data_IF_945588341784
#
_entry.id   IF_945588341784
#
_cell.length_a   1.000
_cell.length_b   1.000
_cell.length_c   1.000
_cell.angle_alpha   90.00
_cell.angle_beta   90.00
_cell.angle_gamma   90.00
#
_symmetry.space_group_name_H-M   'P 1'
#
loop_
_entity.id
_entity.type
_entity.pdbx_description
1 polymer ?
#
# COMPACT_ATOMS: atom_id res chain seq x y z
N UNK A 1 -2.89 -0.88 7.60
CA UNK A 1 -2.92 -0.37 9.27
C UNK A 1 -2.69 0.92 9.60
N UNK A 2 -1.71 1.64 9.13
CA UNK A 2 -1.37 2.64 9.59
C UNK A 2 -2.40 3.74 9.35
N UNK A 3 -3.18 3.78 8.02
CA UNK A 3 -4.30 4.82 7.61
C UNK A 3 -5.56 4.77 7.94
N UNK A 4 -5.78 3.97 9.57
CA UNK A 4 -6.77 4.47 10.10
C UNK A 4 -6.36 5.27 11.27
N UNK A 5 -5.03 5.95 11.45
CA UNK A 5 -4.95 7.18 12.12
C UNK A 5 -4.91 7.78 11.00
N UNK A 6 -4.25 8.04 9.74
CA UNK A 6 -4.55 9.12 9.23
C UNK A 6 -5.73 9.46 8.89
N UNK A 7 -6.84 8.55 8.67
CA UNK A 7 -7.94 8.94 8.90
C UNK A 7 -8.91 9.58 9.84
N UNK A 8 -8.60 9.00 10.93
CA UNK A 8 -9.15 9.78 11.94
C UNK A 8 -8.37 10.62 12.36
N UNK A 9 -7.14 11.31 12.38
CA UNK A 9 -6.93 12.59 12.26
C UNK A 9 -7.18 13.44 11.52
N UNK A 10 -7.87 13.40 10.15
CA UNK A 10 -8.44 14.08 9.46
C UNK A 10 -9.73 14.36 9.59
N UNK A 11 -10.63 13.00 9.75
CA UNK A 11 -12.20 13.24 10.00
C UNK A 11 -11.92 14.33 11.70
N UNK A 12 -10.90 14.22 12.41
CA UNK A 12 -10.92 14.77 13.79
C UNK A 12 -10.94 16.16 13.30
N UNK A 13 -10.07 16.49 12.41
CA UNK A 13 -9.67 18.04 12.23
C UNK A 13 -10.83 18.74 11.59
N UNK A 14 -11.56 17.57 10.81
CA UNK A 14 -12.92 18.36 9.42
C UNK A 14 -14.02 18.70 10.48
N UNK A 15 -14.14 17.75 11.32
CA UNK A 15 -15.22 17.78 12.88
C UNK A 15 -14.90 19.25 13.53
N UNK A 16 -13.85 19.50 13.87
CA UNK A 16 -13.54 20.49 15.13
C UNK A 16 -13.24 19.80 16.26
N UNK A 17 -12.73 18.78 16.35
CA UNK A 17 -12.45 17.99 17.82
C UNK A 17 -11.73 18.48 18.30
N UNK A 18 -11.83 18.39 19.90
CA UNK A 18 -10.58 19.23 20.76
C UNK A 18 -9.66 18.62 20.57
N UNK A 19 -8.40 18.82 21.27
CA UNK A 19 -7.22 17.58 21.48
C UNK A 19 -7.68 16.54 22.31
N UNK A 20 -8.32 16.42 23.62
CA UNK A 20 -9.02 14.97 24.39
C UNK A 20 -9.24 14.22 23.25
N UNK A 21 -10.29 14.83 22.28
CA UNK A 21 -11.17 13.67 21.75
C UNK A 21 -10.24 13.87 20.41
N UNK A 22 -9.34 14.00 20.18
CA UNK A 22 -8.48 13.73 18.97
C UNK A 22 -7.79 12.50 19.50
N UNK A 23 -7.04 12.48 20.94
CA UNK A 23 -6.39 11.75 21.42
C UNK A 23 -7.46 10.05 21.32
N UNK A 24 -8.66 10.38 21.97
CA UNK A 24 -9.56 9.14 22.08
C UNK A 24 -10.16 8.82 20.82
N UNK A 25 -10.19 9.63 19.76
CA UNK A 25 -10.22 9.37 18.34
C UNK A 25 -8.49 8.25 17.98
N UNK A 26 -7.73 8.66 18.65
CA UNK A 26 -6.61 7.73 17.88
C UNK A 26 -6.43 6.35 18.50
N UNK A 27 -6.77 6.48 19.77
CA UNK A 27 -6.68 5.20 21.16
C UNK A 27 -8.03 4.27 19.66
N UNK A 28 -9.14 5.01 19.50
CA UNK A 28 -10.04 3.71 19.13
C UNK A 28 -9.85 2.94 17.50
N UNK A 29 -8.88 4.60 17.06
CA UNK A 29 -8.80 3.81 15.55
C UNK A 29 -7.40 2.55 15.76
N UNK A 30 -6.69 2.97 16.25
CA UNK A 30 -5.41 2.04 16.53
C UNK A 30 -5.51 0.92 16.58
N UNK A 31 -6.86 0.61 17.90
CA UNK A 31 -7.47 -0.79 18.08
C UNK A 31 -8.03 -1.21 16.91
N UNK A 32 -8.48 -0.54 15.55
CA UNK A 32 -9.30 -1.17 14.82
C UNK A 32 -8.15 -1.08 13.25
N UNK A 33 -6.98 -1.52 13.65
CA UNK A 33 -6.16 -1.31 12.59
C UNK A 33 -5.51 -2.39 12.74
N UNK A 34 -6.22 -2.55 10.46
CA UNK A 34 -5.52 -4.02 10.26
C UNK A 34 -4.93 -4.08 9.43
N UNK A 35 -4.90 -5.54 8.69
CA UNK A 35 -4.56 -5.69 6.98
C UNK A 35 -3.69 -6.94 7.02
N UNK A 36 -3.69 -7.92 6.61
CA UNK A 36 -2.78 -8.88 6.56
C UNK A 36 -2.53 -9.13 4.68
N UNK A 37 -1.18 -9.68 4.84
CA UNK A 37 -1.02 -9.23 3.19
C UNK A 37 -1.27 -11.18 2.72
N UNK A 38 -1.40 -11.96 3.42
CA UNK A 38 -2.12 -13.33 2.86
C UNK A 38 -2.70 -13.37 1.20
N UNK A 39 -3.38 -11.86 0.69
CA UNK A 39 -3.87 -12.25 -0.21
C UNK A 39 -3.24 -12.04 -1.49
N UNK A 40 -1.52 -12.45 -0.92
CA UNK A 40 -0.99 -12.09 -2.25
C UNK A 40 -0.52 -14.08 -2.91
N UNK A 41 -0.95 -14.66 -1.27
CA UNK A 41 -0.92 -16.20 -1.68
C UNK A 41 -2.11 -16.97 -2.48
N UNK A 42 -3.41 -16.36 -2.48
CA UNK A 42 -4.54 -16.94 -3.58
C UNK A 42 -4.77 -15.72 -4.69
N UNK A 43 -4.18 -14.15 -4.90
CA UNK A 43 -4.60 -13.82 -5.83
C UNK A 43 -5.43 -12.81 -5.13
N UNK A 44 -6.51 -12.82 -3.76
CA UNK A 44 -7.81 -12.37 -3.40
C UNK A 44 -7.92 -10.97 -3.45
N UNK A 45 -9.08 -10.15 -3.98
CA UNK A 45 -9.02 -8.83 -3.74
C UNK A 45 -9.47 -8.19 -2.44
N UNK A 46 -8.89 -9.36 -1.50
CA UNK A 46 -9.17 -8.19 -0.20
C UNK A 46 -8.27 -7.05 0.28
N UNK A 47 -6.92 -7.14 -0.81
CA UNK A 47 -5.88 -5.97 -0.52
C UNK A 47 -6.87 -4.79 -0.78
N UNK A 48 -7.71 -4.59 -1.68
CA UNK A 48 -8.85 -3.04 -1.30
C UNK A 48 -9.26 -2.63 -0.16
N UNK A 49 -10.35 -4.01 0.66
CA UNK A 49 -10.69 -4.01 1.89
C UNK A 49 -9.48 -2.87 3.05
N UNK A 50 -8.46 -2.83 2.79
CA UNK A 50 -6.92 -2.21 3.80
C UNK A 50 -7.51 -0.60 3.54
N UNK A 51 -7.56 -0.20 2.44
CA UNK A 51 -7.93 1.26 2.33
C UNK A 51 -9.21 1.22 2.44
N UNK A 52 -10.18 0.83 2.53
CA UNK A 52 -11.70 1.21 2.35
C UNK A 52 -11.95 0.92 4.16
N UNK A 53 -10.99 -0.03 4.55
CA UNK A 53 -11.24 -0.15 6.28
C UNK A 53 -10.66 0.75 6.84
N UNK A 54 -9.51 0.82 6.37
CA UNK A 54 -8.73 1.57 7.11
C UNK A 54 -9.38 3.34 7.19
N UNK A 55 -10.06 3.73 5.89
CA UNK A 55 -10.97 5.39 6.13
C UNK A 55 -12.19 4.84 7.09
N UNK A 56 -13.05 3.96 6.97
CA UNK A 56 -14.35 4.00 7.65
C UNK A 56 -13.50 3.79 9.28
N UNK A 57 -12.54 2.94 9.65
CA UNK A 57 -12.09 3.15 11.14
C UNK A 57 -11.80 4.30 11.86
N UNK A 58 -10.82 5.34 11.21
CA UNK A 58 -10.56 6.48 11.29
C UNK A 58 -11.94 7.58 11.52
N UNK A 59 -12.68 7.31 11.05
CA UNK A 59 -14.07 8.34 10.52
C UNK A 59 -15.01 7.56 11.80
N UNK A 60 -15.05 6.24 12.18
CA UNK A 60 -15.89 6.07 13.00
C UNK A 60 -15.31 6.25 14.16
N UNK A 61 -13.72 6.10 14.46
CA UNK A 61 -13.12 6.48 15.62
C UNK A 61 -13.42 8.14 16.19
N UNK A 62 -13.71 9.00 15.12
CA UNK A 62 -13.61 10.55 15.25
C UNK A 62 -14.93 10.85 15.93
N UNK A 63 -15.99 10.28 15.04
CA UNK A 63 -17.58 10.27 15.06
C UNK A 63 -17.47 10.01 16.90
N UNK A 64 -17.68 8.81 17.15
CA UNK A 64 -17.30 7.86 18.49
C UNK A 64 -16.84 9.00 19.63
N UNK A 65 -15.12 9.59 19.45
CA UNK A 65 -14.73 10.49 20.54
C UNK A 65 -15.50 11.86 20.46
N UNK A 66 -15.96 12.06 19.17
CA UNK A 66 -16.96 13.47 19.39
C UNK A 66 -18.38 13.50 20.36
N UNK A 67 -18.79 11.69 20.12
CA UNK A 67 -20.13 11.72 21.50
C UNK A 67 -19.46 11.45 22.70
N UNK A 68 -18.09 11.35 23.22
CA UNK A 68 -17.41 11.35 24.32
C UNK A 68 -16.77 9.76 24.59
N UNK A 69 -17.06 8.89 23.66
CA UNK A 69 -16.45 7.59 23.75
C UNK A 69 -14.78 7.83 23.76
N UNK A 70 -13.99 7.00 24.88
CA UNK A 70 -12.75 7.45 25.33
C UNK A 70 -11.65 5.99 24.71
N UNK A 71 -10.50 6.29 24.00
CA UNK A 71 -9.89 5.38 23.00
C UNK A 71 -8.39 5.56 24.33
N UNK A 72 -7.33 4.61 24.15
CA UNK A 72 -6.95 4.50 24.61
C UNK A 72 -5.38 5.81 24.65
N UNK A 73 -5.13 6.31 25.61
CA UNK A 73 -4.20 7.75 25.53
C UNK A 73 -3.23 7.37 24.83
N UNK A 74 -2.17 6.19 25.21
CA UNK A 74 -1.09 5.61 24.27
C UNK A 74 -0.95 4.71 23.81
N UNK A 75 -2.04 4.92 22.99
CA UNK A 75 -2.47 3.77 21.67
C UNK A 75 -0.76 3.62 20.89
N UNK A 76 -0.23 4.82 20.27
CA UNK A 76 1.34 4.78 19.92
C UNK A 76 2.28 3.45 20.70
N UNK A 77 2.42 4.73 21.52
CA UNK A 77 4.02 4.50 22.31
C UNK A 77 3.89 3.36 23.50
N UNK A 78 2.92 3.32 24.14
CA UNK A 78 2.56 2.37 24.95
C UNK A 78 3.00 0.63 24.89
N UNK A 79 2.67 -0.04 25.80
CA UNK A 79 4.19 -1.26 26.16
C UNK A 79 3.23 -2.45 25.23
N UNK A 80 1.82 -2.21 25.32
CA UNK A 80 1.02 -3.09 24.31
C UNK A 80 0.27 -2.07 23.07
N UNK A 81 1.17 -1.32 22.70
CA UNK A 81 0.31 -0.40 21.58
C UNK A 81 0.89 -0.75 20.41
N UNK A 82 0.50 0.05 19.47
CA UNK A 82 0.42 -0.33 17.74
C UNK A 82 2.22 0.31 17.98
N UNK A 83 3.09 0.62 17.70
CA UNK A 83 4.80 0.81 17.29
C UNK A 83 4.99 -0.33 18.24
N UNK A 84 5.15 -0.89 19.53
CA UNK A 84 5.46 -2.10 20.07
C UNK A 84 5.18 -3.43 19.06
N UNK A 85 4.01 -3.51 19.01
CA UNK A 85 3.67 -4.89 18.39
C UNK A 85 3.88 -4.73 16.68
N UNK A 86 4.07 -3.79 16.24
CA UNK A 86 4.60 -3.90 14.60
C UNK A 86 5.94 -3.66 14.41
N UNK A 87 6.67 -2.88 15.01
CA UNK A 87 8.13 -2.77 15.29
C UNK A 87 8.73 -1.98 16.41
N UNK A 88 9.68 -3.90 16.56
CA UNK A 88 10.30 -4.40 18.16
C UNK A 88 11.20 -3.21 17.96
N UNK A 89 11.90 -3.00 16.98
CA UNK A 89 12.85 -1.87 17.19
C UNK A 89 11.86 -0.44 16.38
N UNK A 90 12.79 0.41 17.04
CA UNK A 90 12.31 1.53 16.66
C UNK A 90 12.69 2.70 17.01
N UNK A 91 12.53 3.77 16.92
CA UNK A 91 13.19 5.30 17.66
C UNK A 91 11.37 5.91 17.88
N UNK A 92 11.01 6.28 18.70
CA UNK A 92 9.58 7.07 18.89
C UNK A 92 9.90 8.71 18.42
N UNK A 93 11.24 8.86 18.09
CA UNK A 93 11.23 10.34 18.00
C UNK A 93 10.70 10.73 16.36
N UNK A 94 11.19 9.11 15.62
CA UNK A 94 10.36 9.23 14.64
C UNK A 94 9.20 9.78 14.30
N UNK A 95 7.98 9.34 14.90
CA UNK A 95 6.80 9.65 14.96
C UNK A 95 6.38 11.10 14.48
N UNK A 96 7.26 12.06 15.03
CA UNK A 96 6.71 13.74 15.15
C UNK A 96 8.14 14.30 14.67
N UNK A 97 9.28 13.67 13.87
CA UNK A 97 10.17 14.22 13.37
C UNK A 97 9.36 14.91 11.74
N UNK A 98 10.19 15.89 11.86
CA UNK A 98 9.46 16.67 10.11
C UNK A 98 8.40 17.56 10.66
N UNK A 99 7.10 17.40 11.71
CA UNK A 99 6.06 18.13 11.81
C UNK A 99 6.22 19.68 11.76
N UNK A 100 5.65 20.53 10.90
CA UNK A 100 5.62 21.84 10.63
C UNK A 100 6.83 22.22 9.48
N UNK A 101 7.60 21.29 8.92
CA UNK A 101 8.92 21.13 8.01
C UNK A 101 8.09 20.89 6.50
N UNK A 102 7.44 20.49 6.54
CA UNK A 102 6.73 20.19 4.82
C UNK A 102 5.64 19.01 4.88
N UNK A 103 4.86 18.90 3.85
CA UNK A 103 4.04 17.87 3.60
C UNK A 103 4.27 17.24 2.70
N UNK A 104 4.67 15.71 3.28
CA UNK A 104 4.84 14.22 2.44
C UNK A 104 3.90 13.85 0.93
N UNK A 105 2.83 14.28 0.98
CA UNK A 105 2.27 14.30 0.07
C UNK A 105 3.43 15.00 -1.18
N UNK A 106 3.97 15.74 -1.14
CA UNK A 106 4.76 16.21 -1.95
C UNK A 106 6.38 15.52 -2.76
N UNK A 107 6.19 14.36 -1.79
CA UNK A 107 7.41 12.98 -2.06
C UNK A 107 6.72 12.09 -2.51
N UNK A 108 4.99 11.50 -3.31
CA UNK A 108 4.82 10.78 -3.46
C UNK A 108 4.49 11.26 -5.15
N UNK A 109 4.42 9.54 -5.60
CA UNK A 109 4.78 9.05 -7.07
C UNK A 109 3.37 8.64 -7.26
N UNK A 110 3.46 9.24 -8.88
CA UNK A 110 2.36 7.88 -9.41
C UNK A 110 2.53 7.18 -10.10
N UNK A 111 1.71 5.95 -10.14
CA UNK A 111 1.90 4.52 -10.63
C UNK A 111 1.30 4.65 -12.22
N UNK A 112 2.56 5.00 -13.47
CA UNK A 112 2.44 4.65 -14.72
C UNK A 112 1.43 3.38 -15.26
N UNK A 113 1.88 2.18 -14.42
CA UNK A 113 1.10 0.85 -14.84
C UNK A 113 0.10 0.40 -13.92
N UNK A 114 -1.22 -0.71 -14.08
CA UNK A 114 -1.95 -0.77 -13.27
C UNK A 114 -1.77 -2.37 -12.51
N UNK A 115 0.16 -2.49 -12.51
CA UNK A 115 -0.19 -3.50 -11.38
C UNK A 115 0.66 -3.11 -9.96
N UNK A 116 1.09 -3.94 -9.89
CA UNK A 116 2.01 -3.96 -8.15
C UNK A 116 3.68 -3.09 -8.61
N UNK A 117 3.79 -2.20 -7.49
CA UNK A 117 5.19 -1.17 -8.16
C UNK A 117 6.32 -1.82 -7.97
N UNK A 118 6.39 -3.37 -7.67
CA UNK A 118 7.35 -3.69 -7.77
C UNK A 118 7.92 -4.24 -9.11
N UNK A 119 7.14 -4.20 -10.17
CA UNK A 119 7.33 -4.94 -11.08
C UNK A 119 7.71 -3.57 -12.48
N UNK A 120 7.52 -2.41 -11.82
CA UNK A 120 7.36 -1.75 -12.68
C UNK A 120 8.76 -0.75 -13.29
N UNK A 121 9.49 -1.25 -12.27
CA UNK A 121 11.54 -1.24 -13.79
C UNK A 121 11.36 -2.05 -14.16
N UNK A 122 11.17 -3.59 -14.10
CA UNK A 122 11.25 -4.26 -15.08
C UNK A 122 10.25 -4.16 -16.87
N UNK A 123 8.78 -3.63 -16.18
CA UNK A 123 8.04 -2.86 -16.92
C UNK A 123 8.71 -1.97 -17.81
N UNK A 124 9.71 -1.11 -17.05
CA UNK A 124 9.62 0.43 -18.19
C UNK A 124 11.21 -0.16 -18.73
N UNK A 125 12.05 -0.93 -18.41
CA UNK A 125 13.10 -1.93 -18.89
C UNK A 125 12.78 -2.42 -20.64
N UNK A 126 11.86 -3.08 -20.51
CA UNK A 126 10.83 -3.98 -21.69
C UNK A 126 10.13 -2.70 -22.39
N UNK A 127 9.22 -1.79 -22.12
CA UNK A 127 8.93 -0.58 -23.23
C UNK A 127 10.40 -0.04 -23.50
N UNK A 128 11.37 0.51 -22.94
CA UNK A 128 12.17 0.98 -23.35
C UNK A 128 13.57 0.14 -24.48
N UNK A 129 13.30 -0.83 -24.40
CA UNK A 129 13.61 -1.72 -25.20
C UNK A 129 12.85 -2.12 -26.32
N UNK A 130 11.80 -2.18 -26.40
CA UNK A 130 11.08 -2.37 -27.68
C UNK A 130 10.70 -1.12 -28.22
N UNK A 131 11.03 -0.12 -27.76
CA UNK A 131 11.33 1.37 -27.88
C UNK A 131 12.81 1.53 -29.22
N UNK A 132 13.32 1.07 -28.86
CA UNK A 132 15.18 0.89 -29.30
C UNK A 132 14.81 -0.37 -30.61
N UNK A 133 14.67 -1.42 -30.29
CA UNK A 133 14.60 -2.58 -31.45
C UNK A 133 13.26 -3.17 -31.61
N UNK A 134 13.45 -2.92 -33.03
CA UNK A 134 12.01 -4.45 -33.39
C UNK A 134 12.06 -5.67 -33.12
N UNK A 135 11.62 -5.64 -32.10
CA UNK A 135 11.85 -7.36 -31.50
C UNK A 135 10.23 -7.93 -31.76
N UNK A 136 10.33 -9.13 -32.29
CA UNK A 136 9.33 -9.78 -32.99
C UNK A 136 8.98 -11.25 -31.33
N UNK A 137 8.19 -11.25 -30.87
CA UNK A 137 8.03 -11.70 -29.58
C UNK A 137 8.21 -13.29 -29.60
N UNK A 138 8.09 -13.44 -30.93
CA UNK A 138 8.23 -15.59 -31.47
C UNK A 138 9.69 -15.46 -31.49
N UNK A 139 10.73 -14.36 -31.65
CA UNK A 139 11.82 -14.83 -31.83
C UNK A 139 13.14 -14.76 -30.27
N UNK A 140 12.16 -14.97 -29.12
CA UNK A 140 12.54 -14.41 -28.07
C UNK A 140 12.31 -15.43 -27.34
N UNK A 141 13.97 -16.01 -27.18
CA UNK A 141 14.19 -17.86 -26.14
C UNK A 141 14.00 -17.43 -24.89
N UNK A 142 14.62 -16.32 -23.96
CA UNK A 142 14.64 -16.25 -22.49
C UNK A 142 14.39 -14.54 -22.15
N UNK A 143 13.92 -14.48 -21.41
CA UNK A 143 13.86 -12.82 -20.64
C UNK A 143 14.50 -13.71 -19.23
N UNK A 144 15.64 -12.41 -18.99
CA UNK A 144 16.29 -12.40 -17.08
C UNK A 144 15.81 -11.47 -16.39
N UNK A 145 15.17 -11.13 -15.76
CA UNK A 145 14.87 -10.07 -14.75
C UNK A 145 15.95 -10.13 -13.41
N UNK A 146 16.81 -8.95 -13.23
CA UNK A 146 17.51 -8.84 -12.43
C UNK A 146 16.94 -7.87 -11.78
N UNK A 147 16.70 -8.36 -10.47
CA UNK A 147 15.90 -7.42 -9.37
C UNK A 147 16.05 -7.60 -8.01
N UNK A 148 15.61 -7.20 -7.27
CA UNK A 148 15.81 -6.91 -5.69
C UNK A 148 14.96 -7.94 -5.04
N UNK A 149 14.85 -8.77 -3.91
CA UNK A 149 14.86 -9.23 -3.19
C UNK A 149 13.35 -9.35 -2.84
N UNK A 150 12.71 -8.24 -2.60
CA UNK A 150 11.32 -7.78 -2.27
C UNK A 150 10.55 -7.75 -3.17
N UNK A 151 10.81 -7.32 -4.78
CA UNK A 151 10.50 -8.04 -5.75
C UNK A 151 10.26 -9.08 -6.20
N UNK A 152 11.10 -10.09 -6.28
CA UNK A 152 10.87 -11.41 -6.71
C UNK A 152 10.19 -12.51 -5.03
N UNK A 153 9.91 -11.60 -4.28
CA UNK A 153 9.33 -11.83 -2.84
C UNK A 153 7.91 -12.17 -3.18
N UNK A 154 7.91 -10.67 -3.68
CA UNK A 154 6.14 -10.36 -3.73
C UNK A 154 5.36 -10.41 -5.33
N UNK A 155 6.41 -10.53 -5.90
CA UNK A 155 6.00 -10.85 -7.87
C UNK A 155 6.35 -12.02 -8.21
N UNK A 156 7.11 -12.95 -8.06
CA UNK A 156 7.47 -14.37 -8.52
C UNK A 156 6.65 -14.85 -8.56
N UNK A 157 5.17 -14.85 -9.79
CA UNK A 157 4.34 -15.98 -9.93
C UNK A 157 4.17 -15.88 -11.05
N UNK A 158 5.01 -16.99 -12.00
CA UNK A 158 4.85 -17.06 -13.36
C UNK A 158 3.36 -17.56 -13.75
N UNK A 159 2.40 -18.45 -13.18
CA UNK A 159 1.38 -18.97 -13.31
C UNK A 159 0.02 -17.79 -12.75
N UNK A 160 -0.44 -17.01 -12.95
CA UNK A 160 -1.06 -16.11 -12.07
C UNK A 160 -2.67 -16.83 -12.75
N UNK A 161 -3.39 -16.95 -11.59
CA UNK A 161 -4.25 -17.96 -11.84
C UNK A 161 -5.52 -16.83 -11.91
N UNK A 162 -5.64 -15.61 -11.96
CA UNK A 162 -6.81 -14.87 -11.67
C UNK A 162 -6.09 -13.29 -12.39
N UNK A 163 -6.98 -12.43 -12.73
CA UNK A 163 -6.50 -11.22 -13.29
C UNK A 163 -5.99 -10.46 -11.78
N UNK A 164 -6.56 -10.15 -10.77
CA UNK A 164 -6.04 -9.90 -9.47
C UNK A 164 -4.29 -10.64 -8.72
N UNK A 165 -4.36 -11.84 -9.57
CA UNK A 165 -2.92 -12.20 -9.47
C UNK A 165 -1.76 -11.91 -10.11
N UNK A 166 -2.38 -11.68 -11.29
CA UNK A 166 -1.53 -11.33 -12.66
C UNK A 166 -1.22 -9.93 -12.46
N UNK A 167 -1.93 -8.75 -11.89
CA UNK A 167 -1.31 -7.78 -11.04
C UNK A 167 -0.07 -7.80 -9.98
N UNK A 168 0.69 -9.18 -9.52
CA UNK A 168 1.44 -9.03 -8.80
C UNK A 168 2.31 -10.01 -9.51
N UNK A 169 2.37 -10.27 -10.90
CA UNK A 169 3.08 -10.98 -11.17
C UNK A 169 4.17 -10.59 -12.32
N UNK A 170 5.51 -10.95 -12.36
CA UNK A 170 6.42 -9.71 -12.97
C UNK A 170 6.53 -10.52 -14.28
N UNK A 171 6.30 -12.09 -14.31
CA UNK A 171 6.21 -12.48 -15.93
C UNK A 171 5.54 -12.43 -16.39
N UNK A 172 3.94 -12.24 -16.09
CA UNK A 172 2.74 -11.73 -16.83
C UNK A 172 2.83 -10.38 -17.22
N UNK A 173 3.15 -9.39 -15.96
CA UNK A 173 3.69 -7.91 -16.86
C UNK A 173 4.56 -7.98 -17.98
N UNK A 174 5.71 -8.75 -17.69
CA UNK A 174 6.41 -8.55 -19.02
C UNK A 174 6.08 -9.10 -20.02
N UNK A 175 5.79 -10.07 -20.28
CA UNK A 175 4.66 -10.41 -21.32
C UNK A 175 3.99 -9.53 -21.83
N UNK A 176 2.80 -9.26 -21.13
CA UNK A 176 1.92 -8.39 -21.49
C UNK A 176 2.32 -7.39 -22.32
N UNK A 177 3.36 -6.66 -21.45
CA UNK A 177 4.23 -5.39 -22.52
C UNK A 177 4.75 -5.53 -23.74
N UNK A 178 5.35 -7.04 -23.61
CA UNK A 178 6.41 -7.65 -24.93
C UNK A 178 4.94 -7.63 -25.99
N UNK A 179 3.72 -8.20 -25.73
CA UNK A 179 3.07 -8.75 -26.48
C UNK A 179 1.85 -8.14 -26.99
N UNK A 180 1.03 -7.55 -25.87
CA UNK A 180 -0.05 -6.33 -25.95
C UNK A 180 0.49 -4.83 -26.16
N UNK A 181 1.80 -4.60 -26.07
CA UNK A 181 2.19 -3.28 -25.55
C UNK A 181 1.22 -2.68 -25.09
N UNK A 182 0.51 -2.84 -23.58
CA UNK A 182 -0.28 -2.01 -22.80
C UNK A 182 -0.21 -2.71 -21.57
N UNK A 183 0.05 -1.74 -20.66
CA UNK A 183 0.18 -2.13 -18.91
C UNK A 183 -1.12 -1.50 -18.21
N UNK A 184 -2.10 -0.72 -18.79
CA UNK A 184 -3.32 -0.31 -18.84
C UNK A 184 -4.39 -1.65 -17.52
N UNK A 185 -5.43 -0.86 -17.29
CA UNK A 185 -6.53 -1.54 -16.75
C UNK A 185 -6.61 -2.85 -17.15
N UNK A 186 -6.71 -2.29 -18.62
CA UNK A 186 -7.57 -3.30 -19.56
C UNK A 186 -7.01 -4.84 -19.60
N UNK A 187 -5.44 -4.81 -18.73
CA UNK A 187 -4.80 -5.95 -19.27
C UNK A 187 -5.26 -7.10 -18.46
N UNK A 188 -5.25 -6.40 -17.09
CA UNK A 188 -5.77 -6.90 -15.65
C UNK A 188 -7.73 -7.19 -15.53
N UNK A 189 -8.23 -7.25 -16.57
CA UNK A 189 -9.66 -7.17 -16.42
C UNK A 189 -10.19 -8.95 -16.94
#
# INVERSE_FOLDING_TARGET
VVGAFSSGATASKLLGLTEEQMVNCFGSAGTQAAGLWEFLASGSMSKVLHTANANLCGMRAAELAKLGFTGAPAILEGERAFVNALAPEHDMNNLVKGFGEGYRITENSFKPYACCRHTHSADYCVEKILAAHDINPDDIVSITDDTYSTAVQTTNNPYPENPYAAKFSVQFCIAAAIILRDLSDRVFT
#
